data_IF_290485792639
#
_entry.id   IF_290485792639
#
_cell.length_a   1.000
_cell.length_b   1.000
_cell.length_c   1.000
_cell.angle_alpha   90.00
_cell.angle_beta   90.00
_cell.angle_gamma   90.00
#
_symmetry.space_group_name_H-M   'P 1'
#
loop_
_entity.id
_entity.type
_entity.pdbx_description
1 polymer ?
#
# COMPACT_ATOMS: atom_id res chain seq x y z
N UNK A 1 -25.97 2.46 -0.08
CA UNK A 1 -24.40 2.46 0.58
C UNK A 1 -24.66 0.94 1.73
N UNK A 2 -26.03 0.93 2.74
CA UNK A 2 -26.32 -0.46 3.15
C UNK A 2 -25.99 -1.68 2.62
N UNK A 3 -26.66 -1.90 1.43
CA UNK A 3 -26.48 -3.01 0.70
C UNK A 3 -25.02 -3.58 -0.12
N UNK A 4 -24.00 -2.31 0.19
CA UNK A 4 -22.67 -2.53 -0.02
C UNK A 4 -22.29 -3.13 1.17
N UNK A 5 -22.50 -2.70 2.72
CA UNK A 5 -21.63 -3.40 3.79
C UNK A 5 -22.48 -4.78 4.00
N UNK A 6 -23.78 -4.75 3.23
CA UNK A 6 -24.56 -6.18 4.04
C UNK A 6 -24.00 -7.49 2.92
N UNK A 7 -23.73 -7.50 2.05
CA UNK A 7 -23.85 -7.85 0.84
C UNK A 7 -22.78 -8.13 -0.26
N UNK A 8 -22.05 -7.63 0.33
CA UNK A 8 -20.24 -7.32 -0.44
C UNK A 8 -19.31 -7.87 0.25
N UNK A 9 -18.17 -8.69 -0.14
CA UNK A 9 -17.06 -8.98 0.45
C UNK A 9 -15.88 -7.57 0.48
N UNK A 10 -16.41 -6.48 0.41
CA UNK A 10 -15.66 -5.03 0.41
C UNK A 10 -15.37 -5.38 2.03
N UNK A 11 -14.17 -4.43 2.02
CA UNK A 11 -13.67 -4.65 3.35
C UNK A 11 -14.29 -2.94 4.18
N UNK A 12 -14.38 -3.37 5.56
CA UNK A 12 -14.70 -2.39 6.64
C UNK A 12 -14.26 -0.85 6.13
N UNK A 13 -13.02 -1.20 6.09
CA UNK A 13 -12.28 0.25 5.44
C UNK A 13 -12.81 1.46 4.65
N UNK A 14 -12.65 -0.11 3.05
CA UNK A 14 -13.42 0.36 1.93
C UNK A 14 -14.46 1.27 2.04
N UNK A 15 -15.29 0.37 3.05
CA UNK A 15 -17.01 0.70 3.20
C UNK A 15 -16.53 2.15 3.51
N UNK A 16 -15.92 2.42 4.45
CA UNK A 16 -15.85 3.53 5.26
C UNK A 16 -15.63 4.58 4.39
N UNK A 17 -14.42 4.19 3.40
CA UNK A 17 -13.84 5.62 2.76
C UNK A 17 -15.01 5.84 1.54
N UNK A 18 -16.07 4.62 1.12
CA UNK A 18 -17.13 5.09 0.53
C UNK A 18 -18.07 5.84 0.74
N UNK A 19 -18.37 5.58 2.26
CA UNK A 19 -19.15 6.69 2.59
C UNK A 19 -19.00 8.05 2.77
N UNK A 20 -17.69 7.97 2.82
CA UNK A 20 -17.17 9.83 3.12
C UNK A 20 -17.20 10.49 1.64
N UNK A 21 -17.08 9.39 0.73
CA UNK A 21 -17.10 10.16 -0.39
C UNK A 21 -18.16 9.65 -0.94
N UNK A 22 -19.01 9.34 -0.90
CA UNK A 22 -20.83 9.65 -0.86
C UNK A 22 -21.02 10.58 -0.29
N UNK A 23 -21.13 10.86 0.88
CA UNK A 23 -21.02 12.13 1.51
C UNK A 23 -20.75 13.14 0.75
N UNK A 24 -19.57 13.58 0.15
CA UNK A 24 -18.56 14.94 -0.08
C UNK A 24 -19.45 14.87 -1.68
N UNK A 25 -19.47 14.08 -2.75
CA UNK A 25 -20.05 13.92 -4.01
C UNK A 25 -20.77 13.56 -4.45
N UNK A 26 -21.81 12.75 -3.71
CA UNK A 26 -23.43 12.10 -3.91
C UNK A 26 -24.20 12.75 -3.24
N UNK A 27 -24.44 12.73 -1.88
CA UNK A 27 -25.58 12.57 -1.17
C UNK A 27 -26.46 13.77 -1.33
N UNK A 28 -26.08 15.26 -1.89
CA UNK A 28 -26.39 16.20 -1.99
C UNK A 28 -26.48 16.55 -3.45
N UNK A 29 -26.08 16.03 -4.46
CA UNK A 29 -26.06 16.45 -5.89
C UNK A 29 -27.53 16.46 -6.23
N UNK A 30 -27.87 16.89 -7.63
CA UNK A 30 -28.60 16.71 -8.16
C UNK A 30 -28.94 15.31 -8.77
N UNK A 31 -28.16 14.73 -9.05
CA UNK A 31 -28.32 13.30 -9.93
C UNK A 31 -28.47 12.49 -9.02
N UNK A 32 -28.44 12.32 -7.54
CA UNK A 32 -29.22 11.46 -7.20
C UNK A 32 -30.72 11.78 -6.59
N UNK A 33 -31.10 12.59 -6.78
CA UNK A 33 -32.33 13.04 -6.08
C UNK A 33 -33.67 12.73 -7.47
N UNK A 34 -32.88 13.02 -8.66
CA UNK A 34 -33.55 12.39 -9.91
C UNK A 34 -34.53 10.84 -9.90
N UNK A 35 -34.98 10.62 -10.23
CA UNK A 35 -35.48 9.23 -10.71
C UNK A 35 -34.29 8.63 -11.48
N UNK A 36 -34.34 7.05 -10.81
CA UNK A 36 -33.01 6.68 -11.82
C UNK A 36 -33.46 6.28 -13.08
N UNK A 37 -34.56 6.01 -13.42
CA UNK A 37 -35.13 5.57 -15.08
C UNK A 37 -34.70 7.09 -15.82
N UNK A 38 -35.08 8.17 -15.67
CA UNK A 38 -34.91 9.15 -16.03
C UNK A 38 -33.54 9.79 -16.28
N UNK A 39 -32.81 9.14 -16.01
CA UNK A 39 -31.19 9.86 -16.24
C UNK A 39 -30.68 9.17 -17.41
N UNK A 40 -30.13 9.71 -18.01
CA UNK A 40 -29.39 9.70 -19.22
C UNK A 40 -27.66 9.29 -19.48
N UNK A 41 -26.97 8.29 -20.36
CA UNK A 41 -25.81 8.65 -20.17
C UNK A 41 -24.93 10.00 -20.33
N UNK A 42 -25.90 11.40 -21.34
CA UNK A 42 -25.57 12.86 -20.80
C UNK A 42 -25.28 13.25 -19.53
N UNK A 43 -26.37 12.78 -18.75
CA UNK A 43 -26.62 13.25 -17.60
C UNK A 43 -25.43 12.58 -16.73
N UNK A 44 -24.86 11.68 -16.67
CA UNK A 44 -23.99 10.85 -15.92
C UNK A 44 -22.40 11.66 -16.40
N UNK A 45 -22.38 11.85 -18.02
CA UNK A 45 -21.33 12.83 -18.55
C UNK A 45 -20.91 13.93 -17.91
N UNK A 46 -21.86 14.82 -18.05
CA UNK A 46 -21.96 16.27 -17.21
C UNK A 46 -21.88 16.27 -15.73
N UNK A 47 -22.39 15.35 -15.11
CA UNK A 47 -21.95 15.28 -13.41
C UNK A 47 -20.57 15.44 -13.48
N UNK A 48 -19.83 13.94 -13.95
CA UNK A 48 -18.83 13.82 -14.08
C UNK A 48 -17.53 14.65 -14.54
N UNK A 49 -17.87 15.60 -15.54
CA UNK A 49 -16.93 16.31 -16.51
C UNK A 49 -17.61 17.72 -14.88
N UNK A 50 -18.11 18.37 -14.34
CA UNK A 50 -18.62 19.28 -13.67
C UNK A 50 -17.60 18.59 -12.01
N UNK A 51 -18.00 17.26 -11.68
CA UNK A 51 -17.10 17.28 -10.24
C UNK A 51 -15.61 17.08 -10.39
N UNK A 52 -15.32 16.70 -11.44
CA UNK A 52 -13.71 16.39 -11.32
C UNK A 52 -12.91 17.60 -11.44
N UNK A 53 -13.94 18.40 -12.24
CA UNK A 53 -13.32 20.29 -12.57
C UNK A 53 -13.34 20.78 -11.06
N UNK A 54 -14.38 20.70 -10.33
CA UNK A 54 -15.17 21.56 -9.07
C UNK A 54 -14.69 20.92 -7.95
N UNK A 55 -14.52 20.15 -7.79
CA UNK A 55 -13.37 19.10 -6.98
C UNK A 55 -12.15 18.84 -6.94
N UNK A 56 -11.31 19.46 -8.61
CA UNK A 56 -10.11 18.99 -8.71
C UNK A 56 -9.66 17.42 -8.01
N UNK A 57 -10.82 16.19 -8.91
CA UNK A 57 -10.47 15.10 -8.74
C UNK A 57 -9.21 14.33 -8.81
N UNK A 58 -8.36 13.64 -8.24
CA UNK A 58 -7.63 12.65 -8.48
C UNK A 58 -8.16 11.53 -9.90
N UNK A 59 -7.68 10.89 -10.21
CA UNK A 59 -7.71 9.88 -10.90
C UNK A 59 -8.40 8.74 -10.53
N UNK A 60 -7.71 8.57 -8.80
CA UNK A 60 -7.47 7.35 -8.25
C UNK A 60 -9.04 7.73 -7.91
N UNK A 61 -9.11 9.01 -6.82
CA UNK A 61 -11.07 9.47 -6.35
C UNK A 61 -11.86 9.45 -7.49
N UNK A 62 -11.49 9.87 -8.60
CA UNK A 62 -12.82 9.39 -9.68
C UNK A 62 -12.95 8.13 -9.96
N UNK A 63 -12.02 6.95 -9.92
CA UNK A 63 -12.09 5.96 -10.11
C UNK A 63 -13.13 5.23 -8.78
N UNK A 64 -12.55 5.47 -7.77
CA UNK A 64 -13.41 5.76 -6.04
C UNK A 64 -15.02 5.66 -6.77
N UNK A 65 -15.07 7.34 -7.13
CA UNK A 65 -16.44 7.32 -7.27
C UNK A 65 -17.03 6.77 -8.28
N UNK A 66 -16.79 6.43 -9.62
CA UNK A 66 -17.20 5.51 -10.26
C UNK A 66 -17.33 4.10 -10.16
N UNK A 67 -16.63 3.79 -9.19
CA UNK A 67 -16.93 2.20 -8.29
C UNK A 67 -18.41 2.50 -7.00
N UNK A 68 -18.66 3.30 -6.74
CA UNK A 68 -19.68 3.69 -6.26
C UNK A 68 -21.12 3.24 -7.15
N UNK A 69 -20.66 3.98 -8.26
CA UNK A 69 -21.88 4.57 -8.82
C UNK A 69 -22.04 3.09 -9.82
N UNK A 70 -21.40 2.58 -10.24
CA UNK A 70 -21.47 1.64 -10.78
C UNK A 70 -21.86 0.29 -10.07
N UNK A 71 -21.85 0.13 -8.42
CA UNK A 71 -22.47 -0.69 -7.95
C UNK A 71 -23.68 -0.17 -7.16
N UNK A 72 -24.45 1.04 -7.48
CA UNK A 72 -25.47 0.89 -7.04
C UNK A 72 -26.18 1.17 -8.33
N UNK A 73 -25.96 1.48 -10.14
CA UNK A 73 -26.60 0.80 -11.05
C UNK A 73 -26.67 -1.00 -11.05
N UNK A 74 -25.90 -1.45 -10.74
CA UNK A 74 -25.77 -2.73 -10.94
C UNK A 74 -26.73 -3.70 -10.21
N UNK A 75 -27.14 -3.02 -8.88
CA UNK A 75 -28.06 -3.07 -7.79
C UNK A 75 -29.68 -3.29 -8.91
N UNK A 76 -29.43 -1.61 -9.42
CA UNK A 76 -30.54 -1.22 -9.79
C UNK A 76 -31.37 -1.98 -11.13
N UNK A 77 -30.24 -2.07 -11.80
CA UNK A 77 -30.07 -3.46 -13.04
C UNK A 77 -30.47 -4.86 -12.16
N UNK A 78 -30.21 -5.49 -10.98
CA UNK A 78 -30.54 -6.39 -10.51
C UNK A 78 -31.93 -6.43 -9.69
N UNK A 79 -32.22 -5.52 -9.62
CA UNK A 79 -33.54 -5.39 -9.15
C UNK A 79 -34.80 -5.18 -10.09
N UNK A 80 -34.37 -5.26 -11.41
CA UNK A 80 -35.25 -5.03 -12.24
C UNK A 80 -36.18 -3.30 -12.64
N UNK A 81 -35.08 -2.27 -12.18
CA UNK A 81 -35.25 -0.91 -11.81
C UNK A 81 -34.84 -0.40 -13.49
N UNK A 82 -33.47 -1.04 -13.61
CA UNK A 82 -33.10 -0.55 -15.03
C UNK A 82 -32.36 -1.55 -16.13
N UNK A 83 -32.96 -1.39 -17.10
CA UNK A 83 -32.45 -2.35 -18.24
C UNK A 83 -30.94 -2.93 -18.27
N UNK A 84 -30.40 -1.58 -17.81
CA UNK A 84 -28.62 -1.82 -18.42
C UNK A 84 -27.70 -0.92 -17.32
N UNK A 85 -26.80 -1.04 -17.04
CA UNK A 85 -25.57 -0.15 -16.44
C UNK A 85 -25.25 1.07 -17.46
N UNK A 86 -25.57 2.08 -17.94
CA UNK A 86 -25.56 2.76 -18.65
C UNK A 86 -24.52 3.84 -18.45
N UNK A 87 -23.35 3.29 -17.55
CA UNK A 87 -22.02 3.69 -17.31
C UNK A 87 -21.10 3.08 -18.30
N UNK A 88 -21.25 1.59 -19.23
CA UNK A 88 -20.29 1.49 -19.32
C UNK A 88 -20.62 2.06 -20.87
N UNK A 89 -21.06 2.74 -21.19
CA UNK A 89 -21.30 3.71 -22.14
C UNK A 89 -20.43 4.89 -22.61
N UNK A 90 -19.80 5.08 -21.37
CA UNK A 90 -19.31 6.51 -21.48
C UNK A 90 -17.82 6.10 -21.63
N UNK A 91 -16.83 6.92 -22.25
CA UNK A 91 -16.06 6.94 -22.48
C UNK A 91 -14.98 8.00 -21.82
N UNK A 92 -14.75 7.43 -21.04
CA UNK A 92 -14.02 7.65 -19.40
C UNK A 92 -12.25 8.62 -19.60
N UNK A 93 -11.80 8.31 -21.01
CA UNK A 93 -10.43 9.27 -21.79
C UNK A 93 -10.85 10.29 -22.03
N UNK A 94 -12.16 11.11 -22.15
CA UNK A 94 -12.59 12.68 -21.98
C UNK A 94 -12.39 13.36 -20.96
N UNK A 95 -12.40 12.72 -19.36
CA UNK A 95 -12.09 13.93 -18.45
C UNK A 95 -10.84 13.57 -18.13
N UNK A 96 -10.51 15.36 -17.51
CA UNK A 96 -9.66 15.64 -16.99
C UNK A 96 -9.22 15.56 -15.47
N UNK A 97 -8.43 15.06 -14.98
CA UNK A 97 -8.11 14.61 -13.43
C UNK A 97 -7.08 15.81 -12.80
N UNK A 98 -6.90 15.83 -11.56
CA UNK A 98 -5.79 16.89 -11.13
C UNK A 98 -4.73 15.72 -11.22
N UNK A 99 -3.58 16.30 -11.80
CA UNK A 99 -2.16 15.40 -11.44
C UNK A 99 -1.83 15.40 -9.83
N UNK A 100 -1.70 14.14 -9.53
CA UNK A 100 -0.94 13.83 -8.51
C UNK A 100 0.40 13.54 -8.42
N UNK A 101 1.40 14.46 -7.69
CA UNK A 101 3.01 14.41 -7.54
C UNK A 101 2.79 13.11 -7.19
N UNK A 102 3.35 12.12 -7.93
CA UNK A 102 3.80 11.10 -7.08
C UNK A 102 5.22 10.48 -7.20
N UNK A 103 6.32 11.17 -7.27
CA UNK A 103 7.14 11.37 -7.53
C UNK A 103 8.23 11.48 -6.40
N UNK A 104 7.74 10.77 -5.32
CA UNK A 104 8.96 10.24 -4.16
C UNK A 104 8.94 8.95 -4.61
N UNK A 105 10.31 9.09 -4.58
CA UNK A 105 11.53 8.34 -4.66
C UNK A 105 11.71 7.71 -3.52
N UNK A 106 12.09 6.30 -4.01
CA UNK A 106 12.47 5.59 -2.69
C UNK A 106 13.43 6.27 -1.67
N UNK A 107 14.04 5.67 -0.83
CA UNK A 107 15.05 6.10 0.00
C UNK A 107 16.43 5.52 -0.74
N UNK A 108 17.77 6.43 -1.01
CA UNK A 108 18.72 5.57 -1.50
C UNK A 108 19.64 4.87 -0.63
N UNK A 109 20.57 4.14 -0.99
CA UNK A 109 21.31 3.84 -0.41
C UNK A 109 22.23 4.31 1.05
N UNK A 110 22.47 5.20 0.36
CA UNK A 110 23.62 6.53 1.56
C UNK A 110 22.25 7.52 2.49
N UNK A 111 21.29 7.80 2.19
CA UNK A 111 19.86 7.94 2.96
C UNK A 111 19.33 6.59 4.25
N UNK A 112 19.58 5.25 3.62
CA UNK A 112 19.33 4.48 4.38
C UNK A 112 20.36 4.35 5.52
N UNK A 113 21.25 3.90 4.88
CA UNK A 113 22.39 3.64 6.37
C UNK A 113 22.59 4.99 6.97
N UNK A 114 22.31 6.17 6.99
CA UNK A 114 22.48 7.18 7.43
C UNK A 114 20.92 7.18 8.91
N UNK A 115 19.68 6.76 8.21
CA UNK A 115 19.17 6.46 9.37
C UNK A 115 19.15 5.72 10.11
N UNK A 116 19.54 4.52 9.60
CA UNK A 116 20.38 3.23 10.53
C UNK A 116 20.68 3.63 11.61
N UNK A 117 21.88 4.17 10.95
CA UNK A 117 23.10 4.29 11.84
C UNK A 117 22.55 5.51 13.25
N UNK A 118 21.49 6.83 12.82
CA UNK A 118 21.16 7.35 13.40
C UNK A 118 20.29 7.00 14.86
N UNK A 119 19.50 6.53 14.22
CA UNK A 119 18.41 5.86 15.04
C UNK A 119 19.07 5.30 16.34
N UNK A 120 18.67 4.86 17.46
CA UNK A 120 18.79 4.59 19.14
C UNK A 120 18.96 3.32 18.64
N UNK A 121 19.58 1.84 19.55
CA UNK A 121 19.19 0.79 19.52
C UNK A 121 18.70 0.47 20.64
N UNK A 122 18.25 1.62 21.52
CA UNK A 122 17.78 0.99 22.91
C UNK A 122 15.97 1.24 22.76
N UNK A 123 15.89 2.25 21.53
CA UNK A 123 14.38 2.88 21.53
C UNK A 123 13.60 1.33 20.78
N UNK A 124 12.24 0.94 20.58
CA UNK A 124 11.81 0.01 20.32
C UNK A 124 11.32 0.51 18.69
N UNK A 125 10.81 1.80 18.73
CA UNK A 125 10.61 2.20 17.21
C UNK A 125 11.95 1.85 16.46
N UNK A 126 12.96 2.58 16.83
CA UNK A 126 14.07 2.62 16.30
C UNK A 126 14.26 0.97 15.63
N UNK A 127 14.17 0.64 16.63
CA UNK A 127 15.01 -1.04 16.64
C UNK A 127 13.64 -1.48 15.33
N UNK A 128 12.54 -1.42 15.23
CA UNK A 128 11.69 -1.89 14.25
C UNK A 128 11.52 -1.28 12.87
N UNK A 129 12.06 -0.08 12.83
CA UNK A 129 12.54 0.74 11.51
C UNK A 129 13.82 -0.04 10.89
N UNK A 130 14.77 0.16 11.77
CA UNK A 130 15.95 -0.93 11.15
C UNK A 130 15.43 -1.94 10.69
N UNK A 131 14.80 -3.09 11.24
CA UNK A 131 14.45 -4.12 11.34
C UNK A 131 13.64 -4.58 9.63
N UNK A 132 12.66 -3.23 9.54
CA UNK A 132 12.12 -3.02 8.00
C UNK A 132 12.88 -2.90 6.96
N UNK A 133 13.74 -1.93 6.79
CA UNK A 133 14.73 -1.70 6.00
C UNK A 133 15.40 -3.00 5.89
N UNK A 134 16.00 -3.92 6.27
CA UNK A 134 16.62 -5.34 5.99
C UNK A 134 15.55 -6.36 5.72
N UNK A 135 14.11 -5.71 6.15
CA UNK A 135 13.29 -7.38 6.14
C UNK A 135 12.16 -6.93 4.84
N UNK A 136 11.92 -6.10 3.95
CA UNK A 136 10.78 -5.40 2.96
C UNK A 136 9.83 -6.37 3.21
N UNK A 137 9.36 -5.85 3.98
CA UNK A 137 7.81 -5.85 4.99
C UNK A 137 6.78 -4.96 4.73
N UNK A 138 5.41 -5.27 4.84
CA UNK A 138 4.57 -4.55 4.96
C UNK A 138 4.55 -3.91 6.48
N UNK A 139 4.44 -3.22 6.92
CA UNK A 139 3.87 -2.53 8.14
C UNK A 139 2.95 -3.59 8.69
N UNK A 140 1.90 -3.94 8.42
CA UNK A 140 0.77 -4.98 8.83
C UNK A 140 1.57 -6.46 9.10
N UNK A 141 2.51 -6.79 8.12
CA UNK A 141 3.22 -8.07 8.16
C UNK A 141 4.28 -7.85 9.40
N UNK A 142 4.89 -6.48 9.63
CA UNK A 142 5.78 -6.71 10.75
C UNK A 142 5.31 -6.45 12.17
N UNK A 143 3.92 -6.02 11.66
CA UNK A 143 3.10 -6.09 12.66
C UNK A 143 3.05 -7.56 13.81
N UNK A 144 2.95 -8.38 12.44
CA UNK A 144 2.26 -9.57 13.23
C UNK A 144 3.09 -10.86 13.15
N UNK A 145 4.21 -10.65 12.76
CA UNK A 145 5.86 -11.39 13.13
C UNK A 145 5.60 -11.89 14.72
N UNK A 146 5.70 -13.60 14.88
CA UNK A 146 6.14 -13.76 15.85
C UNK A 146 7.08 -14.86 16.23
N UNK A 147 7.39 -15.09 17.15
CA UNK A 147 9.15 -15.44 17.24
C UNK A 147 8.70 -17.12 17.07
N UNK A 148 7.88 -17.29 17.01
CA UNK A 148 7.01 -18.84 16.18
C UNK A 148 7.70 -19.07 15.14
N UNK A 149 7.30 -17.34 14.25
CA UNK A 149 7.60 -18.00 13.17
C UNK A 149 9.37 -17.63 12.04
N UNK A 150 9.92 -18.16 13.36
CA UNK A 150 11.71 -17.71 13.31
C UNK A 150 11.89 -19.31 13.36
N UNK A 151 12.39 -19.36 12.07
CA UNK A 151 13.42 -20.86 11.75
C UNK A 151 14.86 -21.23 10.98
N UNK A 152 15.09 -21.23 11.87
CA UNK A 152 16.66 -20.94 11.99
C UNK A 152 17.19 -20.06 11.28
N UNK A 153 17.73 -20.22 10.07
CA UNK A 153 18.20 -18.85 9.03
C UNK A 153 16.77 -18.02 8.52
N UNK A 154 15.61 -18.28 8.58
CA UNK A 154 14.72 -17.80 8.20
C UNK A 154 12.87 -16.97 8.98
N UNK A 155 12.49 -16.26 8.93
CA UNK A 155 11.55 -16.32 9.34
C UNK A 155 10.19 -16.22 7.92
N UNK A 156 8.87 -17.24 8.27
CA UNK A 156 7.50 -17.57 7.96
C UNK A 156 6.69 -16.11 7.68
N UNK A 157 6.85 -15.12 6.78
CA UNK A 157 5.55 -14.36 7.08
C UNK A 157 4.48 -15.07 6.55
N UNK A 158 3.38 -15.12 7.49
CA UNK A 158 2.31 -15.66 7.34
C UNK A 158 0.53 -15.03 7.79
N UNK A 159 0.78 -13.69 8.36
CA UNK A 159 -0.39 -13.11 9.07
C UNK A 159 0.09 -11.68 8.84
N UNK A 160 -0.82 -10.59 8.91
CA UNK A 160 -0.77 -9.61 9.16
C UNK A 160 -1.77 -8.75 10.15
N UNK A 161 -1.77 -7.53 10.86
CA UNK A 161 -2.32 -6.50 11.45
C UNK A 161 -3.13 -5.80 10.89
N UNK A 162 -4.17 -5.91 10.62
CA UNK A 162 -4.94 -4.78 10.10
C UNK A 162 -5.28 -3.34 10.54
N UNK A 163 -5.51 -2.14 9.91
CA UNK A 163 -5.20 -1.16 10.75
C UNK A 163 -6.48 -1.23 11.86
N UNK A 164 -7.67 -1.73 11.87
CA UNK A 164 -8.30 -2.24 13.16
C UNK A 164 -7.44 -3.05 14.00
N UNK A 165 -6.40 -3.21 14.02
CA UNK A 165 -5.32 -4.00 14.99
C UNK A 165 -5.79 -5.21 15.25
N UNK A 166 -6.60 -5.86 13.96
CA UNK A 166 -7.09 -6.55 14.17
C UNK A 166 -5.98 -7.73 13.50
N UNK A 167 -5.72 -9.28 14.05
CA UNK A 167 -5.21 -10.17 13.26
C UNK A 167 -5.58 -10.91 12.14
N UNK A 168 -4.89 -11.27 10.99
CA UNK A 168 -5.65 -11.21 9.71
C UNK A 168 -4.10 -12.40 9.38
N UNK A 169 -4.68 -14.10 9.65
CA UNK A 169 -4.20 -15.03 9.23
C UNK A 169 -4.13 -15.33 8.15
N UNK A 170 -4.73 -14.83 7.36
CA UNK A 170 -4.41 -14.51 5.79
C UNK A 170 -4.10 -13.87 4.96
N UNK A 171 -3.43 -13.56 4.65
CA UNK A 171 -2.54 -12.68 3.71
C UNK A 171 -3.53 -12.58 2.80
N UNK A 172 -3.71 -11.27 2.43
CA UNK A 172 -4.36 -10.67 0.77
C UNK A 172 -4.14 -11.40 -0.38
N UNK A 173 -4.91 -11.93 -0.82
CA UNK A 173 -5.29 -12.33 -2.17
C UNK A 173 -5.52 -13.97 -2.63
N UNK A 174 -6.36 -14.68 -1.45
CA UNK A 174 -6.60 -15.81 -1.38
C UNK A 174 -5.70 -16.70 -2.37
N UNK A 175 -4.79 -17.08 -1.93
CA UNK A 175 -3.63 -17.53 -2.23
C UNK A 175 -2.49 -18.11 -0.67
N UNK A 176 -2.09 -18.82 -1.30
CA UNK A 176 -0.67 -19.63 -0.47
C UNK A 176 0.16 -18.26 -0.86
N UNK A 177 0.23 -18.14 -1.93
CA UNK A 177 1.59 -16.90 -2.37
C UNK A 177 1.84 -15.98 -1.93
N UNK A 178 0.82 -15.23 -0.99
CA UNK A 178 1.39 -14.77 -0.15
C UNK A 178 1.89 -14.68 1.17
N UNK A 179 2.24 -16.01 1.78
CA UNK A 179 2.93 -16.66 2.58
C UNK A 179 4.04 -17.03 2.28
N UNK A 180 5.39 -16.33 2.73
CA UNK A 180 6.19 -16.88 2.20
C UNK A 180 7.41 -16.55 3.30
N UNK A 181 9.01 -17.57 3.30
CA UNK A 181 9.85 -17.45 4.14
C UNK A 181 10.86 -16.03 3.90
N UNK A 182 11.45 -15.40 4.59
CA UNK A 182 12.30 -14.29 4.46
C UNK A 182 13.54 -14.75 4.62
N UNK A 183 14.67 -14.89 4.35
CA UNK A 183 16.16 -14.98 4.76
C UNK A 183 16.07 -13.56 5.92
N UNK A 184 16.96 -14.14 7.02
CA UNK A 184 17.29 -12.86 8.27
C UNK A 184 18.54 -13.41 8.26
N UNK A 185 19.06 -11.52 7.62
CA UNK A 185 20.53 -11.68 8.16
C UNK A 185 20.53 -11.26 9.20
N UNK A 186 22.35 -10.65 9.18
CA UNK A 186 23.03 -11.25 10.41
C UNK A 186 22.31 -9.70 11.52
N UNK A 187 22.76 -8.77 10.75
CA UNK A 187 21.63 -7.62 11.37
C UNK A 187 20.66 -7.50 11.44
N UNK A 188 19.33 -8.31 11.22
CA UNK A 188 18.34 -8.36 11.13
C UNK A 188 18.12 -9.31 12.72
N UNK A 189 18.94 -10.58 12.68
CA UNK A 189 19.33 -11.18 14.31
C UNK A 189 19.91 -10.33 15.11
N UNK A 190 20.61 -9.49 15.06
CA UNK A 190 21.22 -8.90 15.84
C UNK A 190 19.79 -7.74 16.68
N UNK A 191 18.72 -7.44 15.70
CA UNK A 191 18.36 -6.01 16.07
C UNK A 191 16.81 -7.39 16.71
N UNK A 192 16.71 -8.68 16.39
CA UNK A 192 15.99 -9.36 17.13
C UNK A 192 16.26 -9.80 18.75
N UNK A 193 17.24 -9.99 18.38
CA UNK A 193 17.80 -10.51 19.93
C UNK A 193 17.90 -8.84 21.02
N UNK A 194 17.97 -7.78 20.48
CA UNK A 194 17.84 -6.52 20.94
C UNK A 194 15.99 -6.45 21.76
N UNK A 195 15.10 -6.52 20.89
CA UNK A 195 14.14 -6.71 21.27
C UNK A 195 13.47 -8.20 22.53
N UNK A 196 13.72 -9.13 21.60
CA UNK A 196 13.74 -10.33 22.83
C UNK A 196 13.95 -10.33 24.69
N UNK A 197 15.30 -9.27 24.44
CA UNK A 197 15.43 -8.80 25.36
C UNK A 197 14.89 -7.77 26.23
N UNK A 198 14.26 -6.84 25.36
CA UNK A 198 13.31 -5.92 26.41
C UNK A 198 11.74 -6.62 26.25
N UNK A 199 11.30 -7.63 25.54
CA UNK A 199 10.15 -8.23 25.77
C UNK A 199 9.84 -9.72 25.68
N UNK A 200 10.63 -10.48 26.72
CA UNK A 200 11.07 -11.90 27.09
C UNK A 200 9.92 -13.27 26.66
N UNK A 201 8.80 -12.42 27.35
CA UNK A 201 8.09 -13.22 27.37
C UNK A 201 6.51 -12.96 26.13
N UNK A 202 6.66 -12.22 25.07
CA UNK A 202 5.82 -11.90 24.26
C UNK A 202 6.04 -12.88 23.37
N UNK A 203 4.64 -13.26 22.79
CA UNK A 203 4.15 -13.88 21.72
C UNK A 203 4.50 -13.47 20.50
N UNK A 204 4.44 -12.20 20.00
CA UNK A 204 4.68 -11.08 18.68
C UNK A 204 6.17 -10.46 19.14
N UNK A 205 7.00 -10.41 18.38
CA UNK A 205 7.89 -9.95 18.14
C UNK A 205 8.11 -8.30 18.21
N UNK A 206 7.11 -7.63 17.41
CA UNK A 206 6.68 -6.22 17.99
C UNK A 206 4.89 -5.43 18.39
N UNK A 207 5.57 -6.13 19.79
CA UNK A 207 4.52 -5.58 20.97
C UNK A 207 4.92 -4.57 21.73
N UNK A 208 4.29 -3.79 22.59
CA UNK A 208 5.38 -3.26 23.72
C UNK A 208 3.38 -2.61 24.34
N UNK A 209 3.72 -3.01 25.52
CA UNK A 209 2.64 -2.76 26.40
C UNK A 209 1.54 -3.30 26.29
N UNK A 210 1.59 -4.58 25.60
CA UNK A 210 0.50 -5.43 25.27
C UNK A 210 -0.22 -5.14 23.92
N UNK A 211 0.17 -4.15 23.36
CA UNK A 211 -0.25 -3.30 21.71
C UNK A 211 0.50 -3.73 20.87
N UNK A 212 0.19 -3.79 19.95
CA UNK A 212 1.17 -3.81 18.57
C UNK A 212 1.52 -2.90 18.14
N UNK A 213 2.71 -2.74 17.10
CA UNK A 213 3.23 -1.35 17.37
C UNK A 213 2.79 -0.98 16.14
N UNK A 214 2.16 0.55 17.00
CA UNK A 214 1.30 1.60 15.99
C UNK A 214 1.75 1.87 14.97
N UNK A 215 1.20 1.87 13.62
CA UNK A 215 1.93 2.55 12.92
C UNK A 215 2.54 3.89 12.53
N UNK A 216 1.05 5.00 13.22
CA UNK A 216 1.31 6.12 13.52
C UNK A 216 2.70 6.73 14.16
N UNK A 217 2.68 6.14 15.42
CA UNK A 217 4.34 6.46 16.14
C UNK A 217 5.37 5.92 15.25
N UNK A 218 5.63 4.74 14.64
CA UNK A 218 6.55 4.13 13.55
C UNK A 218 6.76 5.36 12.57
N UNK A 219 5.67 6.14 11.89
CA UNK A 219 6.02 7.06 11.05
C UNK A 219 6.27 8.40 11.69
N UNK A 220 5.94 8.51 12.91
CA UNK A 220 6.29 9.66 13.22
C UNK A 220 7.90 9.59 13.83
N UNK A 221 8.31 8.54 14.44
CA UNK A 221 10.16 8.43 14.55
C UNK A 221 10.72 8.61 13.42
N UNK A 222 9.96 7.64 12.43
CA UNK A 222 11.03 7.82 10.93
C UNK A 222 10.82 8.86 10.49
N UNK A 223 10.01 9.76 10.94
CA UNK A 223 9.55 11.19 10.29
C UNK A 223 10.60 12.50 11.25
N UNK A 224 10.91 12.06 12.07
CA UNK A 224 11.86 12.79 13.07
C UNK A 224 13.51 12.92 12.74
N UNK A 225 13.52 11.09 12.90
CA UNK A 225 14.95 11.06 12.35
C UNK A 225 15.38 11.73 10.83
N UNK A 226 14.21 11.69 9.79
CA UNK A 226 14.26 12.23 8.36
C UNK A 226 14.90 13.42 8.49
N UNK A 227 14.20 13.95 9.35
CA UNK A 227 13.63 16.06 9.72
C UNK A 227 15.29 16.07 10.59
N UNK A 228 15.54 15.46 11.34
CA UNK A 228 17.37 15.52 12.39
C UNK A 228 18.59 15.00 11.49
N UNK A 229 18.12 14.52 10.13
CA UNK A 229 19.47 14.26 8.99
C UNK A 229 19.37 14.96 7.88
N UNK A 230 18.27 15.95 7.82
CA UNK A 230 17.79 16.62 6.42
C UNK A 230 17.34 15.86 5.52
N UNK A 231 17.04 14.81 5.47
CA UNK A 231 16.37 13.51 4.59
C UNK A 231 14.46 13.99 4.24
N UNK A 232 14.51 13.99 3.17
CA UNK A 232 13.07 13.86 2.66
C UNK A 232 12.36 13.01 3.40
N UNK A 233 11.39 13.05 4.13
CA UNK A 233 10.07 12.03 4.39
C UNK A 233 9.54 11.28 3.81
N UNK A 234 9.68 9.71 3.56
CA UNK A 234 8.97 9.17 3.34
C UNK A 234 8.15 8.16 3.97
N UNK A 235 7.12 7.50 4.03
CA UNK A 235 6.24 6.79 5.14
C UNK A 235 7.06 5.02 5.05
N UNK A 236 6.70 4.34 5.97
CA UNK A 236 6.67 3.12 6.27
C UNK A 236 6.87 2.13 4.80
N UNK A 237 5.68 2.69 3.73
CA UNK A 237 5.73 1.87 2.61
C UNK A 237 6.67 2.14 1.46
N UNK A 238 7.50 3.43 1.67
CA UNK A 238 8.40 3.08 0.89
C UNK A 238 9.96 2.88 1.43
N UNK A 239 10.06 2.39 2.96
CA UNK A 239 11.00 1.75 3.04
C UNK A 239 10.85 0.32 2.62
N UNK A 240 9.69 -0.43 2.52
CA UNK A 240 9.73 -1.63 1.28
C UNK A 240 10.21 -1.53 0.03
N UNK A 241 9.88 -0.21 -0.62
CA UNK A 241 10.15 -0.13 -1.77
C UNK A 241 11.42 0.24 -2.08
N UNK A 242 12.33 0.75 -1.10
CA UNK A 242 13.82 1.59 -1.09
C UNK A 242 14.49 0.20 -1.15
N UNK A 243 14.40 -0.63 -0.22
CA UNK A 243 14.95 -2.15 0.09
C UNK A 243 15.10 -2.56 -1.20
N UNK A 244 13.77 -3.20 -1.66
CA UNK A 244 13.09 -3.84 -3.25
C UNK A 244 14.29 -2.86 -4.28
N UNK A 245 14.17 -1.61 -4.38
CA UNK A 245 15.17 -1.06 -5.34
C UNK A 245 16.64 -1.25 -5.01
N UNK A 246 17.19 -0.73 -3.61
CA UNK A 246 18.27 -1.22 -3.43
C UNK A 246 18.90 -2.95 -3.52
N UNK A 247 18.41 -3.66 -3.68
CA UNK A 247 18.69 -4.85 -4.03
C UNK A 247 18.73 -5.15 -5.72
N UNK A 248 17.73 -4.37 -6.48
CA UNK A 248 17.76 -4.75 -7.76
C UNK A 248 19.21 -4.03 -8.41
N UNK A 249 19.49 -2.55 -7.82
CA UNK A 249 20.05 -2.04 -7.86
C UNK A 249 21.61 -2.90 -8.02
N UNK A 250 21.79 -3.76 -7.16
CA UNK A 250 22.76 -4.77 -6.24
C UNK A 250 22.42 -6.11 -7.21
N UNK A 251 21.82 -5.95 -8.12
CA UNK A 251 21.74 -7.42 -9.46
C UNK A 251 20.63 -8.25 -9.01
N UNK A 252 19.70 -8.21 -7.85
CA UNK A 252 18.63 -9.19 -7.77
C UNK A 252 18.23 -9.35 -9.04
N UNK A 253 17.40 -10.21 -9.24
CA UNK A 253 16.36 -10.22 -10.53
C UNK A 253 15.29 -10.04 -10.20
N UNK A 254 14.22 -9.36 -10.88
CA UNK A 254 13.00 -9.20 -10.58
C UNK A 254 12.10 -10.05 -9.77
N UNK A 255 12.41 -11.30 -10.45
CA UNK A 255 11.83 -12.64 -10.14
C UNK A 255 12.02 -12.79 -8.64
N UNK A 256 13.17 -12.95 -7.84
CA UNK A 256 13.36 -13.19 -6.79
C UNK A 256 13.04 -11.73 -6.00
N UNK A 257 12.86 -10.63 -6.36
CA UNK A 257 11.98 -9.88 -5.69
C UNK A 257 10.69 -9.61 -5.54
N UNK A 258 10.19 -10.55 -6.77
CA UNK A 258 8.97 -11.00 -6.83
C UNK A 258 8.49 -12.05 -5.37
N UNK A 259 9.01 -12.79 -4.87
CA UNK A 259 8.88 -13.82 -4.39
C UNK A 259 8.98 -13.09 -3.21
N UNK A 260 10.21 -12.24 -2.99
CA UNK A 260 10.52 -11.81 -1.54
C UNK A 260 9.29 -11.04 -1.11
N UNK A 261 8.79 -10.20 -2.02
CA UNK A 261 7.57 -9.42 -2.22
C UNK A 261 6.47 -9.77 -1.85
N UNK A 262 6.27 -10.98 -2.02
CA UNK A 262 4.91 -11.87 -2.06
C UNK A 262 4.28 -11.18 -2.97
N UNK A 263 4.22 -10.43 -4.31
CA UNK A 263 3.58 -10.03 -4.88
C UNK A 263 3.07 -11.33 -6.17
N UNK A 264 1.48 -11.41 -6.88
CA UNK A 264 0.85 -12.19 -7.30
C UNK A 264 0.92 -11.46 -8.58
N UNK A 265 1.49 -10.51 -9.06
CA UNK A 265 2.44 -10.42 -10.46
C UNK A 265 3.67 -9.38 -10.45
N UNK A 266 4.46 -9.94 -11.68
CA UNK A 266 5.27 -9.14 -12.13
C UNK A 266 5.02 -7.99 -12.24
N UNK A 267 3.79 -7.65 -12.87
CA UNK A 267 3.62 -5.82 -12.93
C UNK A 267 3.93 -4.98 -11.56
N UNK A 268 3.14 -5.76 -10.47
CA UNK A 268 3.55 -4.82 -9.35
C UNK A 268 4.74 -5.18 -8.99
N UNK A 269 5.61 -5.75 -9.49
CA UNK A 269 6.94 -5.85 -8.98
C UNK A 269 7.88 -4.26 -9.80
N UNK A 270 7.40 -4.52 -10.91
CA UNK A 270 7.89 -3.56 -12.31
C UNK A 270 7.42 -2.20 -11.79
N UNK A 271 6.16 -1.78 -11.20
CA UNK A 271 5.90 -0.39 -10.63
C UNK A 271 7.09 -0.03 -9.93
N UNK A 272 7.89 -0.99 -8.72
CA UNK A 272 8.50 -0.32 -7.99
C UNK A 272 9.71 -0.38 -8.66
N UNK A 273 9.91 -0.73 -9.49
CA UNK A 273 11.62 -0.76 -10.57
C UNK A 273 11.47 0.46 -11.45
N UNK A 274 10.76 0.78 -12.01
CA UNK A 274 10.17 1.90 -13.41
C UNK A 274 10.80 2.86 -12.92
N UNK A 275 11.36 3.79 -11.92
CA UNK A 275 12.10 4.58 -11.60
C UNK A 275 13.29 4.62 -11.57
N UNK A 276 14.07 3.50 -11.01
CA UNK A 276 15.71 3.56 -11.07
C UNK A 276 16.65 3.06 -11.90
N UNK A 277 16.45 2.90 -12.97
CA UNK A 277 17.19 2.78 -13.77
C UNK A 277 17.61 3.92 -14.68
N UNK A 278 18.60 4.83 -14.96
CA UNK A 278 18.66 5.87 -15.76
C UNK A 278 18.76 5.49 -17.17
N UNK A 279 18.62 6.33 -18.01
CA UNK A 279 18.55 5.65 -19.30
C UNK A 279 19.76 5.72 -19.67
N UNK A 280 20.88 6.45 -19.41
CA UNK A 280 22.28 6.65 -19.29
C UNK A 280 22.83 4.84 -18.82
N UNK A 281 22.05 4.68 -17.76
CA UNK A 281 23.11 3.22 -17.27
C UNK A 281 22.20 1.82 -18.51
N UNK A 282 21.80 2.47 -18.91
CA UNK A 282 20.65 1.14 -20.02
C UNK A 282 21.55 1.43 -21.41
N UNK A 283 22.06 2.57 -21.59
CA UNK A 283 22.62 2.84 -22.84
C UNK A 283 24.16 2.51 -22.51
N UNK A 284 24.87 2.56 -21.01
CA UNK A 284 26.01 1.93 -21.21
C UNK A 284 26.32 0.35 -20.78
N UNK A 285 25.04 -0.28 -20.66
CA UNK A 285 25.23 -1.43 -20.53
C UNK A 285 24.87 -1.91 -22.20
N UNK A 286 23.85 -1.13 -22.90
CA UNK A 286 23.69 -1.54 -24.33
C UNK A 286 24.80 -1.68 -25.40
N UNK A 287 26.34 -0.15 -24.72
CA UNK A 287 27.50 0.06 -25.48
C UNK A 287 28.45 -2.07 -25.07
N UNK A 288 28.17 -1.93 -23.76
CA UNK A 288 29.40 -2.80 -23.17
C UNK A 288 28.82 -4.58 -23.63
N UNK A 289 27.44 -4.63 -24.23
CA UNK A 289 26.81 -5.74 -25.30
C UNK A 289 26.94 -6.06 -26.36
N UNK A 290 26.84 -4.95 -26.91
CA UNK A 290 26.89 -4.85 -28.36
C UNK A 290 27.80 -4.28 -29.11
N UNK A 291 28.42 -3.23 -28.50
CA UNK A 291 29.67 -2.56 -28.99
C UNK A 291 31.16 -2.53 -29.22
#
# INVERSE_FOLDING_TARGET
>A
MKWREEETSVSKKTIKENRFLYNALLKDNPITKAPLKDLTVQDYIKYFRNITKSRELTRKRFNDLKSIMNGMLYLAVEQGILDRNCLRDINYRQFTYKSEDTDVFPYTEEERLLIIKHLDDDDFYSLAIKFDFYMILRIGELKGLKWSDINGEFIHIQRFVNNENEIVEDIKGHQKEGKRYMPLTPSAKAILEKIRQKNPDSEYIFIRDGQPLATVTFNRHLKKCCEELGIEYRSSHKIRFSTASIMYDNGAKVTELNQLLGHTTLQMTNHYLRNITPADETAEKMRTIFG
#
